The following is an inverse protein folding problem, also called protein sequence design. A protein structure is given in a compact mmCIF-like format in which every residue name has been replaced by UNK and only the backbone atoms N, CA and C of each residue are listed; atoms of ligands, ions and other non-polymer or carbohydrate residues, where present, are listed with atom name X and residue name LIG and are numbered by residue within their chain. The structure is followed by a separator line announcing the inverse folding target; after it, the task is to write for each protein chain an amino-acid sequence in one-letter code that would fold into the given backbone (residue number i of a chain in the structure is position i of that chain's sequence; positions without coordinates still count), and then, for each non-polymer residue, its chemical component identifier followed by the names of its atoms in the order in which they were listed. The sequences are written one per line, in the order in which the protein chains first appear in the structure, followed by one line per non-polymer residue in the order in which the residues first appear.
data_IF_017321032852
#
_entry.id   IF_017321032852
#
_cell.length_a   1.000
_cell.length_b   1.000
_cell.length_c   1.000
_cell.angle_alpha   90.00
_cell.angle_beta   90.00
_cell.angle_gamma   90.00
#
_symmetry.space_group_name_H-M   'P 1'
#
loop_
_entity.id
_entity.type
_entity.pdbx_description
1 polymer ?
#
# COMPACT_ATOMS: atom_id res chain seq x y z
N UNK A 1 -16.84 1.64 -2.97
CA UNK A 1 -15.79 2.31 -2.16
C UNK A 1 -15.28 3.69 -2.18
N UNK A 2 -14.78 4.20 -1.15
CA UNK A 2 -14.56 6.03 -1.82
C UNK A 2 -13.02 5.84 -1.92
N UNK A 3 -12.69 4.93 -2.92
CA UNK A 3 -11.52 5.60 -3.22
C UNK A 3 -9.94 6.71 -2.77
N UNK A 4 -11.08 7.61 -3.10
CA UNK A 4 -9.90 8.73 -2.42
C UNK A 4 -9.68 8.52 -1.00
N UNK A 5 -10.95 8.14 -0.20
CA UNK A 5 -10.76 7.95 1.31
C UNK A 5 -9.63 7.09 1.46
N UNK A 6 -9.71 5.84 0.90
CA UNK A 6 -9.11 4.56 1.05
C UNK A 6 -7.11 5.00 0.24
N UNK A 7 -7.52 5.94 -0.86
CA UNK A 7 -5.83 6.02 -0.81
C UNK A 7 -5.37 7.01 0.28
N UNK A 8 -6.26 7.79 0.73
CA UNK A 8 -5.93 9.38 1.84
C UNK A 8 -5.46 8.11 3.24
N UNK A 9 -6.37 6.99 3.47
CA UNK A 9 -5.80 6.20 4.77
C UNK A 9 -4.53 5.52 4.87
N UNK A 10 -4.19 5.00 2.96
CA UNK A 10 -2.92 4.54 3.07
C UNK A 10 -1.95 5.24 3.04
N UNK A 11 -2.03 6.69 2.39
CA UNK A 11 -0.57 7.48 2.64
C UNK A 11 -0.50 7.58 3.59
N UNK A 12 -1.35 8.14 4.24
CA UNK A 12 -1.08 8.29 6.47
C UNK A 12 -0.49 7.20 7.05
N UNK A 13 -0.84 6.11 6.50
CA UNK A 13 -0.42 4.77 7.58
C UNK A 13 1.44 4.72 6.91
N UNK A 14 1.50 5.07 6.09
CA UNK A 14 2.85 4.79 5.10
C UNK A 14 3.72 5.92 6.06
N UNK A 15 3.30 7.33 6.09
CA UNK A 15 3.75 8.40 6.63
C UNK A 15 4.34 8.21 8.04
N UNK A 16 2.46 7.74 8.92
CA UNK A 16 3.15 7.02 10.16
C UNK A 16 4.35 5.80 10.38
N UNK A 17 5.15 5.60 9.55
CA UNK A 17 5.96 4.57 10.04
C UNK A 17 7.08 4.99 9.00
N UNK A 18 7.60 6.30 8.29
CA UNK A 18 8.41 6.88 7.81
C UNK A 18 8.59 6.67 6.60
N UNK A 19 7.64 6.36 5.58
CA UNK A 19 7.64 5.72 4.45
C UNK A 19 8.27 6.74 3.84
N UNK A 20 9.13 6.25 2.38
CA UNK A 20 9.84 7.37 1.59
C UNK A 20 9.12 7.13 0.46
N UNK A 21 9.35 8.24 -1.01
CA UNK A 21 9.41 8.36 -2.12
C UNK A 21 7.78 7.31 -2.28
N UNK A 22 6.75 8.33 -1.20
CA UNK A 22 5.34 7.73 -1.87
C UNK A 22 4.72 8.63 -2.68
N UNK A 23 4.45 7.75 -3.43
CA UNK A 23 3.61 7.94 -5.04
C UNK A 23 2.66 7.09 -5.16
N UNK A 24 1.73 8.11 -5.62
CA UNK A 24 0.43 7.57 -6.23
C UNK A 24 0.17 7.57 -7.70
N UNK A 25 -0.41 6.91 -8.49
CA UNK A 25 -0.39 6.78 -10.19
C UNK A 25 -1.58 6.60 -10.02
N UNK A 26 -2.21 7.11 -11.18
CA UNK A 26 -3.93 6.73 -11.23
C UNK A 26 -3.66 5.94 -13.05
N UNK A 27 -4.04 4.91 -12.74
CA UNK A 27 -3.30 3.55 -13.70
C UNK A 27 -4.99 3.17 -14.70
N UNK A 28 -6.09 4.31 -14.07
CA UNK A 28 -7.36 3.80 -14.63
C UNK A 28 -7.09 3.78 -16.46
N UNK A 29 -7.58 2.96 -17.15
CA UNK A 29 -7.56 2.68 -18.40
C UNK A 29 -6.28 2.65 -19.42
N UNK A 30 -5.48 2.22 -18.21
CA UNK A 30 -4.51 1.52 -18.22
C UNK A 30 -4.16 0.14 -17.91
N UNK A 31 -4.43 -0.16 -17.13
CA UNK A 31 -4.54 -1.72 -15.87
C UNK A 31 -5.99 -2.08 -16.44
N UNK A 32 -6.28 -3.15 -16.46
CA UNK A 32 -7.56 -3.64 -16.29
C UNK A 32 -7.88 -4.10 -14.90
N UNK A 33 -6.83 -4.23 -13.99
CA UNK A 33 -6.44 -4.36 -12.73
C UNK A 33 -7.28 -3.55 -11.41
N UNK A 34 -6.57 -2.78 -11.52
CA UNK A 34 -6.81 -1.92 -10.45
C UNK A 34 -7.03 -0.61 -11.17
N UNK A 35 -7.48 0.71 -10.12
CA UNK A 35 -7.67 1.86 -10.70
C UNK A 35 -6.45 2.93 -10.32
N UNK A 36 -6.00 2.93 -8.91
CA UNK A 36 -4.88 3.35 -8.68
C UNK A 36 -3.83 2.78 -7.76
N UNK A 37 -2.76 3.06 -8.11
CA UNK A 37 -1.00 2.54 -7.41
C UNK A 37 -0.74 3.12 -6.35
N UNK A 38 -0.51 2.87 -4.98
CA UNK A 38 0.70 3.55 -4.78
C UNK A 38 1.44 3.17 -4.19
N UNK A 39 3.30 3.39 -4.06
CA UNK A 39 4.41 2.76 -4.36
C UNK A 39 5.04 3.72 -3.61
N UNK A 40 5.92 2.82 -2.70
CA UNK A 40 6.83 3.49 -1.27
C UNK A 40 8.20 2.50 -1.03
N UNK A 41 8.73 3.27 -0.60
CA UNK A 41 10.07 2.24 -0.16
C UNK A 41 10.20 2.38 1.19
N UNK A 42 10.80 1.67 1.63
CA UNK A 42 11.83 1.08 2.95
C UNK A 42 13.04 0.87 3.25
N UNK A 43 14.21 1.47 3.71
CA UNK A 43 15.06 1.40 3.81
C UNK A 43 16.03 0.01 3.91
N UNK A 44 15.07 -1.06 4.80
CA UNK A 44 15.11 -2.45 4.36
C UNK A 44 14.34 -3.18 5.13
N UNK A 45 14.41 -4.52 4.68
CA UNK A 45 13.04 -5.11 4.80
C UNK A 45 12.15 -5.48 5.86
N UNK A 46 13.03 -5.04 6.87
CA UNK A 46 12.22 -4.97 8.43
C UNK A 46 10.99 -3.43 8.33
N UNK A 47 11.83 -2.51 7.14
CA UNK A 47 10.78 -1.91 7.87
C UNK A 47 9.91 -1.84 6.47
N UNK A 48 10.19 -2.39 5.49
CA UNK A 48 8.74 -2.81 4.61
C UNK A 48 7.88 -3.39 4.73
N UNK A 49 8.26 -4.35 5.75
CA UNK A 49 7.38 -5.32 6.29
C UNK A 49 6.34 -4.23 7.40
N UNK A 50 7.25 -3.50 8.39
CA UNK A 50 6.52 -2.78 9.14
C UNK A 50 5.54 -1.82 8.35
N UNK A 51 5.66 -0.82 7.27
CA UNK A 51 4.80 -0.09 6.66
C UNK A 51 3.39 -1.11 5.58
N UNK A 52 3.87 -2.03 5.33
CA UNK A 52 2.83 -2.63 4.76
C UNK A 52 1.92 -3.49 5.86
N UNK A 53 2.15 -3.83 7.23
CA UNK A 53 1.53 -4.42 8.15
C UNK A 53 0.78 -2.74 8.61
N UNK A 54 1.23 -1.78 8.79
CA UNK A 54 0.64 -0.56 9.11
C UNK A 54 -0.71 -0.20 8.10
N UNK A 55 -0.03 -0.20 6.87
CA UNK A 55 -1.56 -0.22 5.51
C UNK A 55 -2.64 -1.25 5.91
N UNK A 56 -2.44 -2.54 5.94
CA UNK A 56 -3.19 -3.59 6.96
C UNK A 56 -3.87 -2.90 7.86
N UNK A 57 -3.22 -2.59 8.76
CA UNK A 57 -4.17 -2.44 10.32
C UNK A 57 -5.01 -1.23 10.22
N UNK A 58 -4.52 0.33 9.46
CA UNK A 58 -4.98 1.05 9.89
C UNK A 58 -6.18 1.29 8.78
N UNK A 59 -6.01 0.67 7.59
CA UNK A 59 -7.29 0.16 6.71
C UNK A 59 -8.26 -0.48 7.50
N UNK A 60 -8.12 -1.76 7.78
CA UNK A 60 -9.52 -2.45 8.72
C UNK A 60 -9.80 -1.72 9.65
N UNK A 61 -9.56 -0.41 9.85
CA UNK A 61 -9.65 0.15 10.91
C UNK A 61 -10.64 1.06 10.79
N UNK A 62 -10.48 1.64 9.62
CA UNK A 62 -11.37 2.59 8.60
C UNK A 62 -12.43 2.08 8.05
N UNK A 63 -12.45 0.60 8.23
CA UNK A 63 -14.00 0.16 7.31
C UNK A 63 -13.15 -0.30 6.43
N UNK A 64 -11.94 -0.57 5.61
CA UNK A 64 -11.81 -0.97 4.35
C UNK A 64 -11.11 -2.35 4.62
N UNK A 65 -11.45 -3.38 3.81
CA UNK A 65 -10.74 -5.04 4.09
C UNK A 65 -10.32 -5.34 3.06
N UNK A 66 -8.70 -5.44 3.21
CA UNK A 66 -7.65 -5.37 2.00
C UNK A 66 -8.25 -7.47 1.37
N UNK A 67 -7.99 -7.36 -0.09
CA UNK A 67 -8.22 -8.43 -0.50
C UNK A 67 -6.89 -9.60 -0.10
N UNK A 68 -6.30 -9.30 -0.07
CA UNK A 68 -5.19 -10.33 0.03
C UNK A 68 -3.58 -9.44 0.55
N UNK A 69 -2.04 -9.80 0.72
CA UNK A 69 -0.82 -9.07 0.62
C UNK A 69 -0.06 -10.40 0.24
N UNK A 70 0.64 -10.04 -0.38
CA UNK A 70 1.63 -11.24 -0.98
C UNK A 70 3.15 -10.55 -0.84
N UNK A 71 4.31 -11.63 -0.37
CA UNK A 71 5.54 -11.14 -0.37
C UNK A 71 6.60 -10.72 0.98
N UNK A 72 5.02 -11.05 2.24
CA UNK A 72 5.76 -11.09 3.51
C UNK A 72 6.83 -11.44 4.02
N UNK A 73 7.16 -12.99 3.34
CA UNK A 73 8.35 -13.74 3.65
C UNK A 73 9.86 -13.53 3.02
N UNK A 74 9.97 -12.67 2.04
CA UNK A 74 11.03 -12.04 1.63
C UNK A 74 11.27 -10.71 2.24
N UNK A 75 9.84 -9.91 1.78
CA UNK A 75 9.95 -8.41 2.77
C UNK A 75 10.51 -7.89 1.46
N UNK A 76 11.32 -8.17 0.39
CA UNK A 76 11.81 -7.02 -0.71
C UNK A 76 10.91 -6.03 -1.49
N UNK A 77 9.57 -7.05 -1.53
CA UNK A 77 9.13 -6.35 -2.35
C UNK A 77 7.48 -6.67 -1.38
N UNK A 78 6.45 -6.38 -1.31
CA UNK A 78 5.34 -6.36 -0.06
C UNK A 78 3.99 -5.94 -1.28
N UNK A 79 2.94 -6.58 -1.82
CA UNK A 79 1.60 -5.81 -2.15
C UNK A 79 0.60 -5.83 -1.23
N UNK A 80 0.04 -4.95 -0.96
CA UNK A 80 -0.94 -5.34 -0.59
C UNK A 80 -2.31 -4.70 -1.75
N UNK A 81 -3.10 -5.63 -1.55
CA UNK A 81 -4.58 -5.47 -2.60
C UNK A 81 -6.13 -5.05 -1.98
N UNK A 82 -6.24 -3.85 -2.62
CA UNK A 82 -7.57 -3.44 -2.03
C UNK A 82 -8.62 -3.65 -3.29
N UNK A 83 -8.23 -3.82 -4.43
CA UNK A 83 -9.02 -4.48 -5.61
C UNK A 83 -9.06 -3.00 -6.49
N UNK A 84 -9.36 -1.62 -5.71
CA UNK A 84 -9.60 -0.65 -6.74
C UNK A 84 -8.16 0.10 -6.73
N UNK A 85 -7.48 -0.32 -5.55
CA UNK A 85 -6.10 0.60 -5.18
C UNK A 85 -5.40 -0.65 -4.73
N UNK A 86 -4.07 -0.74 -5.20
CA UNK A 86 -3.35 -1.93 -5.21
C UNK A 86 -2.17 -0.96 -4.11
N UNK A 87 -1.11 -1.30 -3.15
CA UNK A 87 0.12 -0.75 -2.70
C UNK A 87 1.10 -1.57 -2.81
N UNK A 88 2.16 -1.09 -3.34
CA UNK A 88 3.70 -1.63 -3.69
C UNK A 88 4.71 -0.86 -2.34
N UNK A 89 5.21 -1.51 -1.22
CA UNK A 89 5.86 -1.09 -0.26
C UNK A 89 7.61 -2.35 -0.70
N UNK A 90 8.48 -1.52 -1.11
CA UNK A 90 9.67 -2.50 -1.59
C UNK A 90 11.13 -1.78 -0.93
N UNK A 91 12.19 -2.47 -1.36
CA UNK A 91 13.47 -1.65 -1.13
C UNK A 91 13.34 -0.81 -2.15
N UNK A 92 14.47 0.33 -2.19
CA UNK A 92 14.99 0.91 -3.20
C UNK A 92 15.37 0.50 -4.60
#
# INVERSE_FOLDING_TARGET
MAVEELKKRVIDALEDVKGRDITTLDVRGISGVTDYMVVCSGPSSRHVKSLADNVWVEAKKAGYTPLGMEGQQSADWILVDFGDLVVHVMLP
#
